data_IF_467591676734
#
_entry.id   IF_467591676734
#
_cell.length_a   1.000
_cell.length_b   1.000
_cell.length_c   1.000
_cell.angle_alpha   90.00
_cell.angle_beta   90.00
_cell.angle_gamma   90.00
#
_symmetry.space_group_name_H-M   'P 1'
#
loop_
_entity.id
_entity.type
_entity.pdbx_description
1 polymer ?
#
# COMPACT_ATOMS: atom_id res chain seq x y z
N UNK A 1 9.80 -0.46 14.23
CA UNK A 1 8.64 0.07 12.87
C UNK A 1 9.51 0.08 11.68
N UNK A 2 9.04 -0.19 10.46
CA UNK A 2 8.98 0.59 9.26
C UNK A 2 7.91 0.36 8.60
N UNK A 3 7.86 1.73 7.20
CA UNK A 3 7.14 1.47 6.07
C UNK A 3 7.44 0.68 5.27
N UNK A 4 6.20 -0.27 4.58
CA UNK A 4 6.91 -1.55 4.05
C UNK A 4 5.75 -1.19 2.71
N UNK A 5 6.95 -1.02 1.26
CA UNK A 5 5.69 -0.59 -0.20
C UNK A 5 5.71 -1.71 -0.98
N UNK A 6 4.88 -1.68 -1.42
CA UNK A 6 3.78 -2.58 -2.41
C UNK A 6 4.76 -1.68 -3.69
N UNK A 7 6.18 -1.58 -4.15
CA UNK A 7 6.41 -1.28 -5.11
C UNK A 7 6.09 -2.02 -6.76
N UNK A 8 5.37 -2.67 -7.06
CA UNK A 8 5.08 -2.62 -7.92
C UNK A 8 4.15 -2.26 -8.61
N UNK A 9 2.97 -1.88 -7.94
CA UNK A 9 1.63 -0.99 -7.79
C UNK A 9 1.55 0.22 -7.55
N UNK A 10 2.70 0.71 -6.94
CA UNK A 10 3.17 2.36 -6.25
C UNK A 10 3.63 3.11 -7.26
N UNK A 11 3.03 4.13 -7.22
CA UNK A 11 3.14 5.21 -8.21
C UNK A 11 4.81 5.87 -7.74
N UNK A 12 5.27 6.56 -8.77
CA UNK A 12 6.87 7.28 -8.18
C UNK A 12 6.38 7.82 -7.10
N UNK A 13 5.49 9.22 -7.28
CA UNK A 13 5.54 10.07 -6.37
C UNK A 13 4.97 9.54 -4.73
N UNK A 14 4.13 8.31 -4.81
CA UNK A 14 3.86 7.64 -3.42
C UNK A 14 5.40 7.80 -2.96
N UNK A 15 6.04 6.55 -3.36
CA UNK A 15 7.48 5.83 -3.05
C UNK A 15 8.21 7.14 -2.50
N UNK A 16 7.99 8.64 -3.20
CA UNK A 16 8.83 9.51 -2.92
C UNK A 16 8.75 10.18 -0.94
N UNK A 17 7.07 10.41 -1.45
CA UNK A 17 6.56 10.79 -0.38
C UNK A 17 7.12 9.74 1.19
N UNK A 18 6.97 8.67 0.93
CA UNK A 18 7.10 7.60 1.62
C UNK A 18 8.73 7.47 2.06
N UNK A 19 9.83 8.53 1.66
CA UNK A 19 11.34 8.55 1.76
C UNK A 19 10.94 9.25 2.34
N UNK A 20 10.77 10.66 2.32
CA UNK A 20 10.82 11.95 2.48
C UNK A 20 10.24 12.17 3.96
N UNK A 21 9.15 11.26 3.98
CA UNK A 21 8.19 11.26 5.63
C UNK A 21 9.74 10.33 6.11
N UNK A 22 9.87 9.30 5.87
CA UNK A 22 10.77 7.94 6.42
C UNK A 22 11.86 8.83 7.12
N UNK A 23 12.44 9.50 6.18
CA UNK A 23 13.39 10.14 6.63
C UNK A 23 13.12 11.51 8.15
N UNK A 24 12.52 12.16 7.98
CA UNK A 24 11.44 12.88 8.84
C UNK A 24 11.12 12.39 10.00
N UNK A 25 11.08 11.04 9.59
CA UNK A 25 10.50 10.50 11.35
C UNK A 25 11.40 9.40 11.70
N UNK A 26 12.79 9.71 11.46
CA UNK A 26 13.16 8.71 11.86
C UNK A 26 12.98 6.66 10.92
N UNK A 27 12.26 6.45 10.23
CA UNK A 27 11.35 5.06 10.20
C UNK A 27 11.99 4.71 8.49
N UNK A 28 12.65 3.23 9.12
CA UNK A 28 13.30 2.69 7.78
C UNK A 28 12.26 2.26 6.36
N UNK A 29 12.05 2.63 5.29
CA UNK A 29 11.11 2.46 4.40
C UNK A 29 11.84 1.19 3.58
N UNK A 30 11.05 -0.01 3.33
CA UNK A 30 11.36 -1.39 2.87
C UNK A 30 10.46 -1.24 1.55
N UNK A 31 11.22 -1.65 0.64
CA UNK A 31 10.24 -1.97 -0.87
C UNK A 31 10.36 -3.22 -1.04
N UNK A 32 9.41 -4.00 -2.01
CA UNK A 32 9.57 -5.09 -2.47
C UNK A 32 8.60 -4.83 -4.26
N UNK A 33 9.86 -5.43 -4.85
CA UNK A 33 9.13 -5.26 -6.25
C UNK A 33 9.62 -7.01 -7.09
N UNK A 34 8.55 -7.14 -7.72
CA UNK A 34 9.37 -8.22 -8.66
C UNK A 34 10.23 -7.64 -9.71
N UNK A 35 11.24 -8.27 -10.52
CA UNK A 35 11.86 -7.64 -11.29
C UNK A 35 12.62 -6.39 -11.17
N UNK A 36 13.22 -6.15 -12.13
CA UNK A 36 14.37 -4.72 -12.51
C UNK A 36 13.70 -3.52 -12.02
N UNK A 37 12.87 -3.05 -11.10
CA UNK A 37 12.98 -1.99 -10.62
C UNK A 37 13.96 -1.16 -9.80
N UNK A 38 14.62 -0.47 -10.75
CA UNK A 38 15.62 0.11 -9.78
C UNK A 38 15.38 0.83 -8.82
N UNK A 39 14.98 0.41 -7.31
CA UNK A 39 14.33 1.42 -6.77
C UNK A 39 15.45 1.80 -5.48
N UNK A 40 15.71 2.71 -5.21
CA UNK A 40 16.52 3.10 -3.70
C UNK A 40 15.60 3.33 -2.79
N UNK A 41 15.92 2.63 -2.18
CA UNK A 41 15.01 2.55 -0.26
C UNK A 41 16.38 2.04 0.68
N UNK A 42 15.67 2.17 2.16
CA UNK A 42 16.33 1.72 2.99
C UNK A 42 17.01 0.32 2.78
N UNK A 43 15.93 -0.59 2.23
CA UNK A 43 15.99 -2.22 1.84
C UNK A 43 14.97 -2.50 0.87
N UNK A 44 15.97 -2.59 -0.25
CA UNK A 44 14.91 -3.18 -1.55
C UNK A 44 14.98 -4.48 -1.48
N UNK A 45 13.89 -4.84 -1.84
CA UNK A 45 13.73 -6.71 -1.76
C UNK A 45 13.33 -7.14 -3.35
N UNK A 46 14.24 -7.58 -4.30
CA UNK A 46 13.19 -8.47 -5.40
C UNK A 46 12.93 -9.80 -5.65
N UNK A 47 12.08 -9.63 -5.61
CA UNK A 47 11.55 -11.44 -5.91
C UNK A 47 10.99 -11.95 -7.33
N UNK A 48 11.06 -12.81 -7.51
CA UNK A 48 10.46 -13.28 -8.91
C UNK A 48 9.04 -12.86 -9.19
N UNK A 49 8.69 -13.24 -10.51
CA UNK A 49 7.62 -12.83 -11.26
C UNK A 49 6.25 -13.80 -10.68
N UNK A 50 6.76 -14.87 -9.94
CA UNK A 50 5.67 -15.78 -9.68
C UNK A 50 4.93 -14.99 -9.18
N UNK A 51 3.04 -16.44 -8.91
CA UNK A 51 2.08 -15.23 -8.29
C UNK A 51 1.78 -15.18 -7.20
N UNK A 52 1.79 -13.73 -6.36
CA UNK A 52 1.80 -13.13 -5.54
C UNK A 52 3.22 -13.27 -4.66
N UNK A 53 4.27 -13.91 -5.58
CA UNK A 53 5.73 -13.34 -4.74
C UNK A 53 6.01 -12.27 -4.16
N UNK A 54 5.33 -11.00 -4.60
CA UNK A 54 5.94 -10.20 -3.96
C UNK A 54 4.87 -9.67 -2.50
N UNK A 55 3.78 -10.49 -2.43
CA UNK A 55 2.36 -10.62 -1.86
C UNK A 55 3.11 -10.91 -0.51
N UNK A 56 3.74 -12.23 -0.93
CA UNK A 56 4.33 -13.63 0.17
C UNK A 56 5.15 -12.72 0.71
N UNK A 57 6.18 -11.63 0.15
CA UNK A 57 7.22 -11.50 0.72
C UNK A 57 6.99 -10.36 1.65
N UNK A 58 5.74 -9.73 1.26
CA UNK A 58 5.45 -8.44 2.15
C UNK A 58 4.69 -8.94 3.27
N UNK A 59 3.96 -10.02 3.30
CA UNK A 59 3.24 -10.71 4.32
C UNK A 59 4.49 -11.17 5.92
N UNK A 60 5.52 -11.53 4.92
CA UNK A 60 6.40 -12.43 5.90
C UNK A 60 7.10 -11.47 6.30
N UNK A 61 7.76 -9.89 6.02
CA UNK A 61 8.49 -9.18 6.45
C UNK A 61 7.27 -8.39 7.52
N UNK A 62 6.02 -8.19 7.32
CA UNK A 62 5.08 -7.24 8.08
C UNK A 62 5.11 -7.63 9.56
N UNK A 63 5.57 -6.81 10.85
CA UNK A 63 5.55 -7.21 12.23
C UNK A 63 4.55 -6.22 12.57
N UNK A 64 4.25 -6.21 13.56
CA UNK A 64 3.15 -5.63 14.42
C UNK A 64 3.65 -4.07 14.71
N UNK A 65 2.80 -2.91 14.55
CA UNK A 65 3.26 -1.57 14.37
C UNK A 65 3.78 -0.77 13.30
N UNK A 66 4.16 -1.82 11.63
CA UNK A 66 4.26 -1.46 10.60
C UNK A 66 3.20 -0.94 10.11
N UNK A 67 3.88 -0.03 8.98
CA UNK A 67 2.90 0.98 7.48
C UNK A 67 3.08 -0.06 6.94
N UNK A 68 1.96 -0.52 6.38
CA UNK A 68 2.14 -1.28 4.92
C UNK A 68 1.46 -0.25 3.71
N UNK A 69 1.70 -0.13 2.67
CA UNK A 69 1.47 0.59 1.87
C UNK A 69 1.33 -0.30 0.56
N UNK A 70 0.14 -0.72 0.61
CA UNK A 70 -0.68 -1.28 -1.17
C UNK A 70 -1.70 -0.83 -1.52
N UNK A 71 -2.25 -1.45 -2.81
CA UNK A 71 -3.60 -1.24 -3.23
C UNK A 71 -4.30 -2.53 -3.02
N UNK A 72 -3.49 -3.37 -2.85
CA UNK A 72 -4.34 -4.93 -2.69
C UNK A 72 -4.72 -4.92 -0.96
N UNK A 73 -6.22 -5.15 -1.34
CA UNK A 73 -7.27 -5.39 -0.09
C UNK A 73 -6.70 -6.63 0.34
N UNK A 74 -6.16 -7.73 -0.46
CA UNK A 74 -6.16 -8.71 0.39
C UNK A 74 -4.69 -8.40 1.32
N UNK A 75 -4.02 -8.77 0.76
CA UNK A 75 -2.88 -8.30 1.58
C UNK A 75 -3.16 -7.16 2.50
N UNK A 76 -3.77 -6.06 2.62
CA UNK A 76 -4.21 -5.02 3.49
C UNK A 76 -4.59 -6.24 4.67
N UNK A 77 -5.88 -6.94 4.27
CA UNK A 77 -6.87 -7.89 5.36
C UNK A 77 -5.44 -8.61 6.24
N UNK A 78 -4.36 -8.77 5.60
CA UNK A 78 -3.19 -10.05 6.20
C UNK A 78 -2.52 -9.15 7.09
N UNK A 79 -2.55 -8.01 6.50
CA UNK A 79 -1.58 -6.91 7.36
C UNK A 79 -1.92 -6.64 8.67
N UNK A 80 -3.58 -6.09 8.20
CA UNK A 80 -4.04 -5.58 9.64
C UNK A 80 -4.56 -7.11 10.97
N UNK A 81 -4.90 -8.03 10.29
CA UNK A 81 -4.71 -9.18 11.22
C UNK A 81 -3.15 -8.91 12.27
N UNK A 82 -2.17 -9.24 11.52
CA UNK A 82 -1.03 -8.56 11.88
C UNK A 82 -0.76 -7.53 13.02
N UNK A 83 -1.79 -7.21 13.08
CA UNK A 83 -1.62 -5.50 13.95
C UNK A 83 -1.08 -4.43 13.28
N UNK A 84 -0.92 -4.85 12.06
CA UNK A 84 -0.09 -3.25 11.08
C UNK A 84 -1.17 -2.40 10.60
N UNK A 85 -0.59 -1.27 10.23
CA UNK A 85 -1.48 -0.38 9.32
C UNK A 85 -0.97 -0.08 8.01
N UNK A 86 -2.92 0.14 7.12
CA UNK A 86 -2.28 -0.22 5.77
C UNK A 86 -2.59 0.65 5.32
N UNK A 87 -2.22 1.29 4.47
CA UNK A 87 -2.49 2.90 3.49
C UNK A 87 -2.63 2.69 2.05
N UNK A 88 -3.62 3.14 1.07
CA UNK A 88 -3.51 2.88 -0.21
C UNK A 88 -2.62 3.93 -0.39
N UNK A 89 -2.43 3.89 -1.36
CA UNK A 89 -1.93 4.84 -2.61
C UNK A 89 -2.46 6.41 -2.65
N UNK A 90 -4.27 6.35 -2.69
CA UNK A 90 -4.92 7.03 -2.89
C UNK A 90 -5.11 7.92 -1.77
N UNK A 91 -4.33 7.57 -0.71
CA UNK A 91 -4.15 8.16 0.57
C UNK A 91 -5.40 7.61 1.64
N UNK A 92 -6.33 6.44 1.26
CA UNK A 92 -7.29 5.72 2.15
C UNK A 92 -6.84 5.16 3.08
N UNK A 93 -7.16 4.88 4.30
CA UNK A 93 -6.39 4.02 5.07
C UNK A 93 -7.04 2.78 5.27
N UNK A 94 -6.70 1.77 5.31
CA UNK A 94 -7.59 0.42 5.36
C UNK A 94 -7.86 0.23 6.85
N UNK A 95 -9.09 -0.05 7.01
CA UNK A 95 -9.55 -0.22 8.40
C UNK A 95 -10.35 -1.45 8.24
N UNK A 96 -10.05 -2.72 9.89
CA UNK A 96 -10.90 -3.45 9.55
C UNK A 96 -12.44 -3.37 9.40
N UNK A 97 -13.14 -2.18 10.36
CA UNK A 97 -14.59 -2.09 10.15
C UNK A 97 -14.75 -1.62 9.08
N UNK A 98 -13.92 -1.83 7.58
CA UNK A 98 -14.44 -1.00 6.07
C UNK A 98 -14.31 -2.08 5.45
N UNK A 99 -13.61 -3.16 5.74
CA UNK A 99 -13.60 -4.26 4.86
C UNK A 99 -14.11 -4.82 4.18
N UNK A 100 -15.43 -4.79 4.79
CA UNK A 100 -16.68 -5.55 4.16
C UNK A 100 -17.32 -4.72 2.89
N UNK A 101 -17.05 -3.34 3.09
CA UNK A 101 -17.41 -2.25 2.36
C UNK A 101 -16.71 -2.28 0.53
N UNK A 102 -14.79 -2.62 0.95
CA UNK A 102 -14.22 -2.66 -0.21
C UNK A 102 -14.11 -4.20 -0.72
N UNK A 103 -14.72 -5.33 0.15
CA UNK A 103 -15.09 -6.29 -0.55
C UNK A 103 -16.46 -6.67 -1.73
N UNK A 104 -17.35 -5.84 -0.95
CA UNK A 104 -18.77 -5.76 -1.58
C UNK A 104 -18.28 -5.20 -3.11
N UNK A 105 -17.81 -3.76 -2.95
CA UNK A 105 -17.38 -3.21 -4.13
C UNK A 105 -16.68 -3.73 -5.34
N UNK A 106 -15.57 -4.34 -4.77
CA UNK A 106 -14.87 -5.30 -5.78
C UNK A 106 -16.15 -6.39 -6.30
N UNK A 107 -16.85 -7.39 -5.47
CA UNK A 107 -17.71 -7.86 -6.23
C UNK A 107 -18.44 -7.66 -7.67
N UNK A 108 -19.17 -5.96 -7.20
CA UNK A 108 -20.11 -5.72 -8.00
C UNK A 108 -19.40 -5.08 -8.76
N UNK A 109 -18.22 -4.53 -8.71
CA UNK A 109 -17.69 -4.35 -9.95
C UNK A 109 -17.07 -5.58 -11.25
N UNK A 110 -17.02 -6.69 -10.46
CA UNK A 110 -16.57 -7.85 -10.97
C UNK A 110 -17.77 -8.60 -11.63
N UNK A 111 -18.82 -8.18 -11.18
CA UNK A 111 -20.02 -8.73 -11.66
C UNK A 111 -20.64 -8.14 -12.77
N UNK A 112 -20.26 -6.65 -12.56
CA UNK A 112 -20.38 -5.69 -13.85
C UNK A 112 -19.50 -6.14 -14.78
N UNK A 113 -18.48 -6.28 -14.74
CA UNK A 113 -17.43 -7.01 -15.91
C UNK A 113 -17.87 -8.28 -16.73
N UNK A 114 -18.42 -9.05 -15.93
CA UNK A 114 -19.01 -10.77 -16.32
C UNK A 114 -19.89 -10.26 -17.31
N UNK A 115 -20.96 -9.62 -16.69
CA UNK A 115 -22.35 -9.49 -17.48
C UNK A 115 -21.62 -8.22 -18.60
N UNK A 116 -20.60 -8.70 -19.32
CA UNK A 116 -20.15 -7.31 -20.55
C UNK A 116 -20.22 -6.08 -20.57
N UNK A 117 -20.65 -5.32 -19.23
CA UNK A 117 -20.46 -3.78 -18.66
C UNK A 117 -19.31 -3.47 -18.85
N UNK A 118 -18.93 -2.03 -18.53
CA UNK A 118 -17.08 -1.77 -18.36
C UNK A 118 -17.51 -0.75 -16.69
N UNK A 119 -16.89 -0.69 -16.32
CA UNK A 119 -16.42 -0.07 -14.92
C UNK A 119 -15.50 0.72 -15.51
N UNK A 120 -15.85 2.26 -15.38
CA UNK A 120 -14.60 3.55 -15.14
C UNK A 120 -13.66 2.86 -14.91
N UNK A 121 -12.26 2.80 -15.51
CA UNK A 121 -10.95 2.52 -15.07
C UNK A 121 -10.71 4.11 -14.26
N UNK A 122 -9.13 3.46 -13.11
CA UNK A 122 -8.67 4.54 -12.42
C UNK A 122 -8.25 5.97 -12.97
N UNK A 123 -9.40 6.99 -12.62
CA UNK A 123 -8.75 8.10 -12.47
C UNK A 123 -7.56 8.31 -12.71
N UNK A 124 -7.10 9.66 -13.31
CA UNK A 124 -5.54 9.60 -13.69
C UNK A 124 -4.98 10.25 -12.36
N UNK A 125 -3.84 10.15 -11.49
CA UNK A 125 -3.62 10.40 -10.26
C UNK A 125 -3.30 11.82 -10.53
N UNK A 126 -3.60 12.78 -9.23
CA UNK A 126 -3.19 13.97 -9.60
C UNK A 126 -2.35 14.62 -7.92
N UNK A 127 -2.01 15.53 -8.01
CA UNK A 127 -0.92 16.35 -7.11
C UNK A 127 -2.05 16.13 -5.87
N UNK A 128 -3.42 16.64 -6.01
CA UNK A 128 -4.56 16.39 -4.89
C UNK A 128 -4.38 15.24 -3.80
N UNK A 129 -4.36 14.15 -5.13
CA UNK A 129 -4.02 12.49 -4.16
C UNK A 129 -2.77 12.21 -3.53
N UNK A 130 -1.82 12.95 -4.33
CA UNK A 130 -0.09 12.97 -3.73
C UNK A 130 -0.39 13.82 -2.54
N UNK A 131 -1.51 14.98 -2.36
CA UNK A 131 -0.65 15.38 -0.81
C UNK A 131 -1.93 14.67 0.15
N UNK A 132 -3.17 14.01 0.03
CA UNK A 132 -4.09 13.59 0.63
C UNK A 132 -3.18 12.26 1.12
N UNK A 133 -2.26 11.40 0.34
CA UNK A 133 -1.12 10.55 1.01
C UNK A 133 -0.56 10.99 1.75
N UNK A 134 0.22 12.16 1.48
CA UNK A 134 1.09 12.69 2.00
C UNK A 134 0.54 13.43 3.65
N UNK A 135 -0.44 13.59 3.68
CA UNK A 135 -1.48 14.20 4.99
C UNK A 135 -1.72 12.79 5.65
N UNK A 136 -2.00 11.86 5.54
CA UNK A 136 -2.69 10.47 6.09
C UNK A 136 -1.50 10.06 6.68
N UNK A 137 -0.44 9.85 5.35
CA UNK A 137 0.81 8.91 6.12
C UNK A 137 1.68 9.52 7.19
N UNK A 138 1.34 10.89 7.59
CA UNK A 138 2.20 12.02 8.35
C UNK A 138 0.82 11.68 9.60
N UNK A 139 0.20 12.03 9.61
CA UNK A 139 -0.74 11.11 10.69
C UNK A 139 -0.65 10.09 11.01
N UNK A 140 -0.67 9.35 10.17
CA UNK A 140 -0.40 7.72 10.94
C UNK A 140 1.13 7.71 11.75
N UNK A 141 2.23 8.20 10.91
CA UNK A 141 3.10 8.20 11.74
C UNK A 141 3.37 8.70 12.89
N UNK A 142 2.77 10.05 13.00
CA UNK A 142 2.38 10.61 14.01
C UNK A 142 1.86 10.10 15.30
N UNK A 143 0.73 9.82 15.14
CA UNK A 143 -0.05 8.49 16.04
C UNK A 143 0.77 7.65 17.00
N UNK A 144 1.79 6.98 15.66
CA UNK A 144 2.39 5.76 16.13
C UNK A 144 3.64 5.80 17.03
N UNK A 145 4.04 7.63 16.88
CA UNK A 145 5.36 8.10 18.09
C UNK A 145 4.86 8.66 19.36
N UNK A 146 3.41 8.47 19.68
CA UNK A 146 3.07 8.88 20.85
C UNK A 146 2.70 7.62 22.13
#
# INVERSE_FOLDING_TARGET
MKILVDADACPKSVLQICMKLGRKHHIPVWTVASFNHHIESDHHFVVGDGFQEADVKIMNLTEAGDVVVTGDWGLAAVALGKEATCLNPTGREFRPEKMGFFLEEREVRAKIRRGGGRTKGPKKRTTADDERFELRLEEILLRKER
#
